data_IF_853405255074
#
_entry.id   IF_853405255074
#
_cell.length_a   1.000
_cell.length_b   1.000
_cell.length_c   1.000
_cell.angle_alpha   90.00
_cell.angle_beta   90.00
_cell.angle_gamma   90.00
#
_symmetry.space_group_name_H-M   'P 1'
#
loop_
_entity.id
_entity.type
_entity.pdbx_description
1 polymer ?
#
# COMPACT_ATOMS: atom_id res chain seq x y z
N UNK A 1 25.18 14.85 -12.96
CA UNK A 1 24.84 15.36 -11.55
C UNK A 1 24.36 16.56 -12.58
N UNK A 2 22.67 16.00 -11.72
CA UNK A 2 21.58 16.83 -12.43
C UNK A 2 21.68 18.39 -11.82
N UNK A 3 21.21 19.64 -11.97
CA UNK A 3 21.46 20.52 -11.09
C UNK A 3 19.91 20.53 -10.09
N UNK A 4 20.36 20.31 -9.11
CA UNK A 4 19.01 21.10 -7.86
C UNK A 4 18.30 22.29 -7.93
N UNK A 5 17.40 22.03 -8.26
CA UNK A 5 16.27 23.44 -8.36
C UNK A 5 16.54 24.44 -7.64
N UNK A 6 16.56 25.69 -7.47
CA UNK A 6 17.01 26.88 -6.41
C UNK A 6 15.61 26.41 -4.83
N UNK A 7 14.37 25.92 -5.77
CA UNK A 7 13.53 25.40 -4.37
C UNK A 7 13.94 24.19 -3.36
N UNK A 8 14.12 23.34 -4.08
CA UNK A 8 14.50 22.34 -3.56
C UNK A 8 15.85 22.34 -2.47
N UNK A 9 17.12 22.98 -2.62
CA UNK A 9 18.46 23.89 -2.45
C UNK A 9 17.86 24.66 -0.83
N UNK A 10 16.73 25.53 -1.39
CA UNK A 10 16.23 26.09 -0.09
C UNK A 10 15.76 25.60 0.57
N UNK A 11 14.95 25.04 0.50
CA UNK A 11 14.26 23.77 1.20
C UNK A 11 15.32 22.96 2.37
N UNK A 12 16.44 22.47 1.59
CA UNK A 12 17.35 21.94 2.04
C UNK A 12 18.43 22.34 3.40
N UNK A 13 18.15 23.77 3.08
CA UNK A 13 18.83 24.64 3.51
C UNK A 13 18.21 25.04 4.79
N UNK A 14 16.82 24.97 5.22
CA UNK A 14 16.00 25.52 5.46
C UNK A 14 15.51 24.20 7.11
N UNK A 15 16.43 22.71 6.67
CA UNK A 15 16.02 21.99 8.09
C UNK A 15 15.20 20.53 7.93
N UNK A 16 15.15 20.71 6.27
CA UNK A 16 14.34 19.62 6.03
C UNK A 16 14.87 18.35 5.58
N UNK A 17 15.31 17.50 5.87
CA UNK A 17 16.40 16.21 4.99
C UNK A 17 15.81 16.03 4.05
N UNK A 18 16.69 15.69 3.23
CA UNK A 18 16.26 15.07 1.50
C UNK A 18 15.24 13.62 1.66
N UNK A 19 15.64 12.71 2.71
CA UNK A 19 15.03 11.68 3.27
C UNK A 19 13.36 11.69 3.28
N UNK A 20 13.21 13.01 3.93
CA UNK A 20 12.01 13.29 4.40
C UNK A 20 11.15 13.56 3.11
N UNK A 21 12.05 14.66 2.61
CA UNK A 21 11.55 15.49 1.15
C UNK A 21 11.08 14.28 0.03
N UNK A 22 11.99 13.38 0.11
CA UNK A 22 11.43 12.06 -0.70
C UNK A 22 10.78 11.07 -0.62
N UNK A 23 10.31 10.70 0.64
CA UNK A 23 8.95 10.53 1.04
C UNK A 23 7.83 11.00 1.12
N UNK A 24 7.37 12.51 1.70
CA UNK A 24 6.62 13.48 0.61
C UNK A 24 6.39 13.29 -0.32
N UNK A 25 7.13 13.73 -1.41
CA UNK A 25 7.02 13.77 -3.07
C UNK A 25 6.75 11.95 -3.13
N UNK A 26 7.27 11.33 -2.45
CA UNK A 26 6.61 9.78 -2.81
C UNK A 26 5.36 9.93 -2.45
N UNK A 27 4.85 10.26 -1.30
CA UNK A 27 3.36 10.02 -0.81
C UNK A 27 2.52 10.97 -1.88
N UNK A 28 2.85 11.79 -2.39
CA UNK A 28 1.99 12.61 -3.22
C UNK A 28 2.19 11.62 -4.68
N UNK A 29 2.79 10.79 -4.58
CA UNK A 29 2.72 9.97 -6.33
C UNK A 29 2.31 9.53 -6.16
N UNK A 30 1.93 8.34 -5.08
CA UNK A 30 1.68 7.08 -5.18
C UNK A 30 0.06 7.49 -4.82
N UNK A 31 -0.41 8.80 -4.00
CA UNK A 31 -1.94 9.52 -3.91
C UNK A 31 -2.50 9.32 -5.11
N UNK A 32 -1.45 9.64 -6.26
CA UNK A 32 -2.19 10.13 -7.53
C UNK A 32 -2.22 8.51 -8.48
N UNK A 33 -1.31 7.83 -7.93
CA UNK A 33 -1.46 6.47 -8.15
C UNK A 33 -2.57 5.85 -7.91
N UNK A 34 -3.38 5.77 -6.30
CA UNK A 34 -4.15 5.46 -6.14
C UNK A 34 -5.56 6.09 -6.61
N UNK A 35 -5.54 7.47 -7.02
CA UNK A 35 -6.76 8.09 -7.51
C UNK A 35 -6.93 7.83 -8.88
N UNK A 36 -6.05 7.38 -9.89
CA UNK A 36 -5.95 7.01 -10.95
C UNK A 36 -6.71 5.26 -10.84
N UNK A 37 -5.85 4.75 -10.11
CA UNK A 37 -6.81 3.21 -9.88
C UNK A 37 -7.86 3.20 -9.53
N UNK A 38 -8.36 4.09 -8.53
CA UNK A 38 -9.53 4.09 -7.85
C UNK A 38 -10.71 4.71 -9.07
N UNK A 39 -10.68 5.52 -9.73
CA UNK A 39 -11.83 6.35 -10.42
C UNK A 39 -11.71 6.01 -12.24
N UNK A 40 -10.36 5.66 -12.52
CA UNK A 40 -10.52 4.95 -13.94
C UNK A 40 -10.29 3.49 -13.90
N UNK A 41 -9.81 2.85 -13.11
CA UNK A 41 -10.01 1.23 -12.87
C UNK A 41 -10.82 0.99 -12.10
N UNK A 42 -11.40 1.83 -10.85
CA UNK A 42 -12.77 1.14 -10.45
C UNK A 42 -11.91 -0.37 -9.22
N UNK A 43 -10.32 -0.17 -9.49
CA UNK A 43 -9.95 -0.71 -8.01
C UNK A 43 -10.73 -0.61 -6.78
N UNK A 44 -11.21 -1.67 -6.09
CA UNK A 44 -11.65 -1.54 -4.65
C UNK A 44 -9.95 -2.06 -3.51
N UNK A 45 -10.34 -0.57 -2.85
CA UNK A 45 -9.31 -0.95 -1.76
C UNK A 45 -9.54 -0.59 -0.60
N UNK A 46 -8.56 -0.51 0.23
CA UNK A 46 -8.91 -0.36 1.90
C UNK A 46 -8.91 0.89 2.21
N UNK A 47 -8.80 1.65 1.57
CA UNK A 47 -8.70 3.26 1.58
C UNK A 47 -7.64 3.81 0.64
N UNK A 48 -6.99 5.03 0.93
CA UNK A 48 -6.25 5.71 -0.03
C UNK A 48 -4.58 5.36 1.13
N UNK A 49 -4.74 5.47 2.21
CA UNK A 49 -3.47 5.17 3.05
C UNK A 49 -2.60 4.36 2.86
N UNK A 50 -3.93 2.57 2.72
CA UNK A 50 -2.51 1.80 3.03
C UNK A 50 -1.71 1.47 1.36
N UNK A 51 -2.22 1.81 0.77
CA UNK A 51 -1.66 0.93 -0.76
C UNK A 51 -0.37 2.32 -0.73
N UNK A 52 -0.38 3.29 0.05
CA UNK A 52 0.70 4.27 -0.44
C UNK A 52 1.74 3.70 1.36
N UNK A 53 0.67 3.37 2.24
CA UNK A 53 1.85 3.08 3.65
C UNK A 53 2.63 1.27 2.81
N UNK A 54 2.08 0.86 2.09
CA UNK A 54 2.78 -0.37 1.44
C UNK A 54 3.54 0.06 0.15
N UNK A 55 3.39 1.01 -0.46
CA UNK A 55 4.28 1.35 -1.39
C UNK A 55 5.78 1.47 -0.90
N UNK A 56 5.31 2.44 0.46
CA UNK A 56 6.94 3.05 0.54
C UNK A 56 7.50 2.44 1.36
N UNK A 57 6.74 1.52 2.04
CA UNK A 57 7.13 0.25 2.96
C UNK A 57 7.76 -1.07 1.79
N UNK A 58 7.90 -1.06 0.53
CA UNK A 58 8.33 -1.86 -0.34
C UNK A 58 9.89 -1.23 -0.72
N UNK A 59 9.38 0.24 -0.86
CA UNK A 59 10.62 0.71 -1.64
C UNK A 59 12.07 0.46 -0.47
N UNK A 60 11.51 0.31 0.71
CA UNK A 60 12.54 0.30 1.67
C UNK A 60 12.95 -1.46 2.44
N UNK A 61 12.15 -2.05 2.01
CA UNK A 61 12.31 -3.12 2.27
C UNK A 61 12.50 -4.07 1.32
N UNK A 62 12.28 -4.12 0.38
CA UNK A 62 12.11 -4.62 -1.43
C UNK A 62 10.67 -5.23 -1.18
N UNK A 63 10.60 -5.34 -2.76
CA UNK A 63 9.17 -6.17 -2.99
C UNK A 63 8.73 -7.55 -2.69
N UNK A 64 10.27 -7.95 -2.61
CA UNK A 64 9.91 -9.59 -2.18
C UNK A 64 9.93 -9.89 -0.53
N UNK A 65 10.70 -8.95 0.27
CA UNK A 65 10.72 -9.64 1.36
C UNK A 65 9.52 -8.78 1.71
N UNK A 66 8.95 -7.27 1.29
CA UNK A 66 7.70 -6.75 2.16
C UNK A 66 6.33 -7.58 1.30
N UNK A 67 6.23 -8.52 0.38
CA UNK A 67 5.20 -9.25 -0.33
C UNK A 67 5.19 -10.46 1.10
N UNK A 68 5.94 -11.11 1.34
CA UNK A 68 6.04 -12.10 2.32
C UNK A 68 5.64 -12.16 3.66
N UNK A 69 6.29 -10.88 3.94
CA UNK A 69 5.80 -9.83 5.50
C UNK A 69 4.19 -9.61 5.08
N UNK A 70 3.58 -9.09 4.04
CA UNK A 70 2.39 -8.80 3.82
C UNK A 70 1.65 -10.11 4.23
N UNK A 71 1.74 -11.40 3.06
CA UNK A 71 1.61 -12.97 3.30
C UNK A 71 1.40 -13.13 4.44
N UNK A 72 2.35 -13.12 5.36
CA UNK A 72 2.42 -13.37 7.09
C UNK A 72 1.11 -13.00 7.85
N UNK A 73 1.33 -11.36 7.54
CA UNK A 73 0.52 -10.30 8.43
C UNK A 73 -0.75 -10.94 7.94
N UNK A 74 -1.18 -10.97 6.42
CA UNK A 74 -2.45 -11.35 6.52
C UNK A 74 -3.10 -12.48 6.98
N UNK A 75 -2.51 -13.88 6.92
CA UNK A 75 -2.62 -14.77 7.69
C UNK A 75 -2.48 -15.07 8.98
N UNK A 76 -2.03 -14.40 9.52
CA UNK A 76 -1.88 -14.62 11.03
C UNK A 76 -2.95 -13.63 11.53
N UNK A 77 -3.35 -12.66 11.12
CA UNK A 77 -4.42 -11.55 11.29
C UNK A 77 -6.20 -12.57 10.96
N UNK A 78 -5.96 -13.15 10.41
CA UNK A 78 -6.92 -14.40 10.07
C UNK A 78 -7.12 -15.06 10.54
N UNK A 79 -6.31 -15.93 11.01
CA UNK A 79 -6.17 -16.46 12.02
C UNK A 79 -6.73 -16.13 13.68
N UNK A 80 -5.93 -15.20 13.96
CA UNK A 80 -6.63 -14.53 15.08
C UNK A 80 -7.24 -14.08 15.37
N UNK A 81 -8.14 -13.63 14.08
CA UNK A 81 -9.52 -13.22 14.55
C UNK A 81 -10.37 -14.48 14.35
N UNK A 82 -10.24 -15.65 13.55
CA UNK A 82 -10.82 -16.88 13.70
C UNK A 82 -10.97 -17.52 14.98
N UNK A 83 -10.07 -17.22 15.65
CA UNK A 83 -9.94 -18.05 17.01
C UNK A 83 -10.52 -16.85 17.85
N UNK A 84 -10.15 -15.50 18.32
CA UNK A 84 -10.77 -14.64 18.91
C UNK A 84 -12.37 -14.48 18.70
N UNK A 85 -12.75 -14.72 17.51
CA UNK A 85 -14.59 -14.73 17.08
C UNK A 85 -14.81 -15.43 18.13
N UNK A 86 -14.72 -16.88 18.89
CA UNK A 86 -15.14 -17.62 19.71
C UNK A 86 -15.38 -17.02 21.07
N UNK A 87 -14.50 -15.87 21.67
CA UNK A 87 -14.37 -15.47 22.81
C UNK A 87 -15.37 -13.91 22.61
N UNK A 88 -16.12 -13.42 23.73
CA UNK A 88 -16.99 -12.67 23.69
C UNK A 88 -16.02 -11.50 24.29
N UNK A 89 -15.42 -10.48 23.87
CA UNK A 89 -14.68 -9.57 24.29
C UNK A 89 -14.86 -8.14 23.27
N UNK A 90 -14.20 -7.06 24.07
CA UNK A 90 -14.93 -6.12 23.42
C UNK A 90 -14.02 -5.51 22.36
N UNK A 91 -14.37 -4.69 20.78
CA UNK A 91 -13.70 -4.61 19.44
C UNK A 91 -12.36 -4.20 19.74
N UNK A 92 -12.22 -3.11 20.79
CA UNK A 92 -10.77 -2.21 20.77
C UNK A 92 -10.02 -3.77 21.32
N UNK A 93 -10.40 -3.72 22.21
CA UNK A 93 -9.66 -5.75 23.00
C UNK A 93 -8.80 -6.56 21.93
N UNK A 94 -9.97 -6.86 21.23
CA UNK A 94 -9.89 -7.74 20.04
C UNK A 94 -9.01 -7.29 19.27
N UNK A 95 -8.49 -5.91 18.37
CA UNK A 95 -7.64 -5.33 17.76
C UNK A 95 -6.21 -5.13 18.62
N UNK A 96 -5.97 -5.19 19.77
CA UNK A 96 -5.18 -5.51 20.62
C UNK A 96 -4.81 -6.40 20.51
N UNK A 97 -5.63 -7.58 21.24
CA UNK A 97 -4.80 -9.52 21.11
C UNK A 97 -4.29 -9.42 19.83
N UNK A 98 -5.19 -9.59 18.53
CA UNK A 98 -4.56 -9.27 17.10
C UNK A 98 -3.20 -8.83 17.23
N UNK A 99 -2.77 -7.28 17.61
CA UNK A 99 -1.54 -7.21 17.48
C UNK A 99 -0.51 -7.65 18.30
N UNK A 100 -0.87 -8.07 19.31
CA UNK A 100 -0.50 -9.12 20.49
C UNK A 100 0.51 -10.55 19.74
N UNK A 101 -0.96 -11.07 19.11
CA UNK A 101 -0.34 -12.64 18.26
C UNK A 101 0.61 -11.98 16.90
N UNK A 102 0.27 -11.24 16.29
CA UNK A 102 0.91 -10.92 15.65
C UNK A 102 2.45 -10.35 15.18
N UNK A 103 2.39 -9.82 16.63
CA UNK A 103 3.98 -9.48 17.55
C UNK A 103 4.48 -11.01 17.79
N UNK A 104 4.17 -11.68 18.50
CA UNK A 104 4.31 -13.29 18.48
C UNK A 104 4.91 -13.97 17.15
N UNK A 105 3.72 -13.77 16.44
CA UNK A 105 4.27 -14.58 15.16
C UNK A 105 5.29 -13.83 14.32
N UNK A 106 5.35 -12.96 14.25
CA UNK A 106 6.56 -12.00 13.21
C UNK A 106 7.97 -12.42 13.96
N UNK A 107 7.54 -12.43 15.45
CA UNK A 107 8.77 -13.04 15.83
C UNK A 107 9.60 -13.93 15.53
N UNK A 108 8.89 -14.89 15.33
CA UNK A 108 8.71 -16.29 15.31
C UNK A 108 8.62 -16.89 13.50
N UNK A 109 8.63 -15.75 12.60
CA UNK A 109 9.01 -16.12 11.59
C UNK A 109 10.35 -15.25 11.13
N UNK A 110 10.75 -14.32 11.97
CA UNK A 110 12.34 -13.89 12.05
C UNK A 110 13.33 -15.11 12.01
N UNK A 111 12.89 -15.97 13.37
CA UNK A 111 14.08 -16.98 13.74
C UNK A 111 13.84 -17.77 12.91
N UNK A 112 12.50 -18.51 12.58
CA UNK A 112 12.61 -19.20 11.15
C UNK A 112 13.16 -19.43 10.21
N UNK A 113 13.02 -17.88 9.50
CA UNK A 113 13.71 -17.18 8.16
C UNK A 113 15.82 -17.76 8.52
N UNK A 114 15.83 -16.87 9.72
CA UNK A 114 17.36 -17.31 10.02
C UNK A 114 18.03 -18.76 10.30
N UNK A 115 16.84 -19.25 11.21
CA UNK A 115 17.22 -21.08 11.01
C UNK A 115 17.41 -21.68 9.56
N UNK A 116 15.96 -21.59 8.44
CA UNK A 116 16.04 -22.21 7.72
C UNK A 116 16.18 -21.96 6.30
N UNK A 117 16.65 -20.68 6.09
CA UNK A 117 17.35 -19.66 4.56
C UNK A 117 16.26 -20.23 3.39
N UNK A 118 14.84 -19.69 4.30
CA UNK A 118 13.99 -19.51 3.50
C UNK A 118 13.61 -18.70 2.16
N UNK A 119 15.37 -18.26 1.78
CA UNK A 119 15.73 -17.19 0.49
C UNK A 119 15.13 -15.92 0.98
N UNK A 120 15.11 -15.72 1.60
CA UNK A 120 15.19 -14.06 3.01
C UNK A 120 15.94 -13.83 3.58
N UNK A 121 17.22 -14.03 3.31
CA UNK A 121 18.72 -14.13 4.41
C UNK A 121 18.78 -12.92 4.37
N UNK A 122 18.29 -12.03 3.94
CA UNK A 122 18.71 -10.09 4.07
C UNK A 122 17.49 -9.72 4.90
N UNK A 123 16.92 -10.75 5.60
CA UNK A 123 15.83 -10.10 6.63
C UNK A 123 15.84 -9.17 8.08
N UNK A 124 17.03 -9.31 8.05
CA UNK A 124 17.35 -8.82 9.21
C UNK A 124 17.61 -7.18 8.87
N UNK A 125 18.20 -7.18 7.33
CA UNK A 125 18.36 -5.51 7.21
C UNK A 125 17.37 -4.64 7.08
N UNK A 126 15.89 -5.43 7.10
CA UNK A 126 14.71 -4.39 6.61
C UNK A 126 14.58 -3.58 8.29
N UNK A 127 14.41 -2.26 7.58
CA UNK A 127 14.13 -0.95 8.81
C UNK A 127 12.91 -1.19 8.82
N UNK A 128 12.77 -1.21 10.80
CA UNK A 128 11.67 -1.29 11.53
C UNK A 128 10.70 -0.35 10.91
N UNK A 129 11.24 0.82 10.80
CA UNK A 129 9.22 1.61 10.65
C UNK A 129 8.99 0.65 9.11
N UNK A 130 9.60 0.22 8.45
CA UNK A 130 9.16 -0.10 6.89
C UNK A 130 8.33 -1.64 7.40
N UNK A 131 8.53 -2.45 8.16
CA UNK A 131 7.81 -3.35 8.92
C UNK A 131 6.74 -2.90 9.51
N UNK A 132 6.93 -2.45 10.60
CA UNK A 132 5.39 -1.91 11.44
C UNK A 132 4.62 -1.07 10.04
N UNK A 133 4.61 -0.53 9.35
CA UNK A 133 4.08 0.07 7.88
C UNK A 133 3.41 -1.22 7.70
N UNK A 134 4.34 -2.45 7.08
CA UNK A 134 3.14 -3.54 6.64
C UNK A 134 2.17 -4.33 7.37
N UNK A 135 2.89 -4.39 8.82
CA UNK A 135 2.49 -4.99 10.12
C UNK A 135 1.09 -4.15 10.40
N UNK A 136 1.03 -2.42 10.53
CA UNK A 136 -0.90 -2.09 10.33
C UNK A 136 -1.88 -2.64 9.24
N UNK A 137 -1.38 -3.13 8.12
CA UNK A 137 -2.13 -3.65 7.50
C UNK A 137 -3.35 -4.59 7.76
N UNK A 138 -2.87 -5.30 9.12
CA UNK A 138 -3.65 -6.13 10.14
C UNK A 138 -4.78 -5.85 10.29
N UNK A 139 -4.52 -4.13 10.46
CA UNK A 139 -5.57 -3.30 10.82
C UNK A 139 -6.64 -3.28 10.02
N UNK A 140 -6.43 -2.56 8.77
CA UNK A 140 -7.18 -2.12 7.59
C UNK A 140 -7.52 -3.69 6.88
N UNK A 141 -7.16 -5.20 7.56
CA UNK A 141 -7.47 -6.48 6.58
C UNK A 141 -9.11 -6.59 8.05
N UNK A 142 -8.55 -6.70 9.10
CA UNK A 142 -9.55 -6.48 9.83
C UNK A 142 -10.92 -5.86 9.70
N UNK A 143 -11.02 -4.53 9.91
CA UNK A 143 -11.86 -3.21 9.66
C UNK A 143 -12.73 -3.89 8.30
N UNK A 144 -11.80 -4.14 7.31
CA UNK A 144 -13.13 -4.47 6.28
C UNK A 144 -13.28 -6.19 6.50
N UNK A 145 -12.64 -6.68 6.82
CA UNK A 145 -13.39 -7.97 7.45
C UNK A 145 -14.50 -8.50 8.16
N UNK A 146 -14.43 -7.44 9.03
CA UNK A 146 -15.54 -7.36 9.89
C UNK A 146 -16.53 -6.27 9.04
N UNK A 147 -16.53 -6.13 8.55
CA UNK A 147 -17.79 -5.26 7.61
C UNK A 147 -18.32 -5.54 6.55
N UNK A 148 -17.28 -6.55 5.97
CA UNK A 148 -17.77 -7.01 4.54
C UNK A 148 -17.69 -8.69 5.19
N UNK A 149 -17.42 -9.79 3.62
CA UNK A 149 -17.02 -10.97 3.83
C UNK A 149 -15.42 -10.90 3.40
N UNK A 150 -14.70 -12.48 3.70
CA UNK A 150 -14.15 -12.83 3.53
C UNK A 150 -13.23 -12.97 2.29
N UNK A 151 -14.05 -13.43 0.72
CA UNK A 151 -14.23 -12.69 -0.57
C UNK A 151 -13.44 -11.34 -0.72
N UNK A 152 -14.54 -10.76 -0.02
CA UNK A 152 -14.91 -9.04 -0.39
C UNK A 152 -13.69 -8.46 -0.19
N UNK A 153 -13.27 -8.83 0.90
CA UNK A 153 -11.86 -8.70 2.07
C UNK A 153 -10.65 -9.02 1.41
N UNK A 154 -10.72 -9.78 0.42
CA UNK A 154 -9.17 -10.48 -0.20
C UNK A 154 -8.71 -9.53 -1.62
N UNK A 155 -10.38 -9.44 -1.77
CA UNK A 155 -10.54 -8.82 -3.55
C UNK A 155 -9.58 -7.85 -3.03
N UNK A 156 -10.48 -6.91 -2.00
CA UNK A 156 -9.82 -5.15 -1.42
C UNK A 156 -8.48 -5.46 -1.09
N UNK A 157 -7.83 -6.54 -0.74
CA UNK A 157 -6.35 -6.50 0.01
C UNK A 157 -5.57 -7.12 -1.85
N UNK A 158 -6.38 -7.48 -2.63
CA UNK A 158 -5.24 -8.12 -3.60
C UNK A 158 -5.20 -6.45 -4.51
N UNK A 159 -6.32 -5.84 -4.58
CA UNK A 159 -6.71 -4.23 -5.21
C UNK A 159 -5.38 -3.40 -4.30
N UNK A 160 -5.33 -3.13 -3.21
CA UNK A 160 -4.06 -2.74 -2.61
C UNK A 160 -2.92 -3.27 -1.93
N UNK A 161 -2.81 -4.47 -2.75
CA UNK A 161 -1.09 -4.80 -2.73
C UNK A 161 -0.86 -4.43 -4.14
N UNK A 162 -2.06 -4.89 -5.61
CA UNK A 162 -1.14 -4.36 -6.34
C UNK A 162 -1.50 -3.20 -6.93
N UNK A 163 -1.75 -2.35 -6.17
CA UNK A 163 -1.80 -0.68 -6.28
C UNK A 163 -0.49 -0.35 -5.46
N UNK A 164 -0.17 -0.79 -4.74
CA UNK A 164 1.07 -0.63 -3.76
C UNK A 164 2.30 -1.50 -4.84
N UNK A 165 2.42 -2.25 -5.61
CA UNK A 165 3.00 -2.65 -6.26
C UNK A 165 3.62 -1.59 -7.43
N UNK A 166 2.61 -0.97 -8.30
CA UNK A 166 2.73 -0.45 -9.22
C UNK A 166 3.17 1.67 -8.66
N UNK A 167 2.74 1.38 -7.12
CA UNK A 167 3.06 3.08 -6.52
C UNK A 167 5.06 2.89 -6.32
N UNK A 168 5.33 1.44 -5.89
CA UNK A 168 6.61 0.67 -5.64
C UNK A 168 7.30 1.33 -6.64
N UNK A 169 6.94 0.01 -7.78
CA UNK A 169 7.84 0.31 -9.13
C UNK A 169 8.09 1.24 -9.74
N UNK A 170 6.95 2.35 -9.43
CA UNK A 170 7.44 4.17 -9.71
C UNK A 170 8.32 4.58 -8.84
N UNK A 171 7.77 4.84 -7.43
CA UNK A 171 8.71 5.56 -6.46
C UNK A 171 10.51 5.06 -6.75
N UNK A 172 10.38 3.53 -6.40
CA UNK A 172 11.73 2.84 -6.67
C UNK A 172 12.80 3.37 -7.94
N UNK A 173 12.26 4.04 -9.29
CA UNK A 173 13.12 4.44 -9.57
C UNK A 173 13.83 5.28 -9.61
N UNK A 174 14.99 5.74 -9.41
CA UNK A 174 16.26 6.64 -9.51
C UNK A 174 15.83 7.81 -10.26
N UNK A 175 15.75 7.54 -11.37
CA UNK A 175 15.09 8.64 -12.41
C UNK A 175 14.09 9.14 -12.33
N UNK A 176 12.96 9.10 -11.39
CA UNK A 176 11.52 9.43 -11.06
C UNK A 176 12.00 10.43 -9.93
N UNK A 177 12.87 9.44 -8.84
CA UNK A 177 12.95 9.93 -7.44
C UNK A 177 13.84 11.53 -7.63
N UNK A 178 14.86 11.07 -8.37
CA UNK A 178 15.78 12.46 -8.75
C UNK A 178 15.22 13.54 -9.58
N UNK A 179 14.46 13.39 -10.42
CA UNK A 179 13.45 13.88 -11.39
C UNK A 179 11.92 14.88 -10.45
N UNK A 180 11.70 14.11 -9.55
CA UNK A 180 10.48 14.80 -8.89
C UNK A 180 11.60 15.50 -7.52
N UNK A 181 12.44 15.43 -7.12
CA UNK A 181 13.52 16.02 -6.30
C UNK A 181 13.70 17.08 -6.70
N UNK A 182 14.34 17.23 -7.99
CA UNK A 182 14.66 18.46 -8.54
C UNK A 182 13.73 19.53 -9.46
N UNK A 183 12.81 18.54 -9.28
CA UNK A 183 11.39 19.31 -9.78
C UNK A 183 10.34 19.54 -9.02
N UNK A 184 10.28 20.13 -8.07
CA UNK A 184 9.18 20.16 -6.77
C UNK A 184 7.84 20.94 -7.78
N UNK A 185 7.65 21.27 -8.58
CA UNK A 185 6.77 22.16 -9.04
C UNK A 185 5.57 20.71 -9.29
N UNK A 186 6.15 19.75 -9.50
CA UNK A 186 5.26 18.20 -9.46
C UNK A 186 4.57 17.99 -8.98
N UNK A 187 4.71 18.82 -7.41
CA UNK A 187 4.34 18.49 -6.20
C UNK A 187 2.11 18.87 -6.76
N UNK A 188 2.55 20.51 -6.55
CA UNK A 188 1.08 21.28 -7.38
C UNK A 188 0.61 20.90 -8.29
N UNK A 189 1.22 20.24 -9.19
CA UNK A 189 0.34 19.60 -10.40
C UNK A 189 0.01 18.45 -10.37
N UNK A 190 0.53 17.76 -9.38
CA UNK A 190 0.05 15.84 -8.88
C UNK A 190 -1.02 16.53 -8.23
N UNK A 191 -1.57 17.52 -7.48
CA UNK A 191 -2.68 18.06 -6.67
C UNK A 191 -3.47 18.06 -7.81
N UNK A 192 -3.42 19.21 -8.58
CA UNK A 192 -4.56 19.56 -9.28
C UNK A 192 -4.91 18.32 -10.56
N UNK A 193 -3.74 17.44 -10.87
CA UNK A 193 -4.22 16.33 -11.89
C UNK A 193 -5.50 15.70 -10.64
N UNK A 194 -5.09 15.27 -9.12
CA UNK A 194 -5.99 14.77 -8.22
C UNK A 194 -7.44 14.89 -8.57
N UNK A 195 -7.42 17.02 -8.33
CA UNK A 195 -8.78 17.62 -8.16
C UNK A 195 -9.70 17.45 -9.39
N UNK A 196 -9.14 17.13 -10.55
CA UNK A 196 -9.28 16.76 -12.11
C UNK A 196 -9.72 15.52 -12.08
N UNK A 197 -9.30 14.61 -11.56
CA UNK A 197 -9.72 13.27 -11.42
C UNK A 197 -10.93 13.03 -10.43
N UNK A 198 -10.92 13.91 -9.07
CA UNK A 198 -11.95 13.85 -7.99
C UNK A 198 -13.24 14.56 -9.21
N UNK A 199 -13.40 15.70 -10.05
CA UNK A 199 -14.08 15.87 -10.84
C UNK A 199 -14.62 15.05 -11.85
N UNK A 200 -13.95 13.80 -12.10
CA UNK A 200 -13.97 13.15 -13.48
C UNK A 200 -15.70 12.29 -12.89
N UNK A 201 -16.55 12.71 -13.88
CA UNK A 201 -17.94 12.22 -13.77
C UNK A 201 -18.19 10.64 -14.99
N UNK A 202 -16.94 10.03 -15.68
CA UNK A 202 -17.51 9.60 -16.74
C UNK A 202 -17.19 8.04 -15.89
N UNK A 203 -17.61 7.31 -17.07
CA UNK A 203 -17.88 5.86 -16.44
C UNK A 203 -17.02 4.53 -16.06
N UNK A 204 -16.65 3.94 -15.20
CA UNK A 204 -15.33 3.38 -14.93
C UNK A 204 -15.20 2.70 -15.81
N UNK A 205 -13.72 2.24 -16.23
CA UNK A 205 -13.50 1.41 -17.40
C UNK A 205 -13.68 -0.10 -16.94
N UNK A 206 -14.35 -0.63 -16.20
CA UNK A 206 -14.50 -1.69 -15.39
C UNK A 206 -16.19 -2.07 -15.76
N UNK A 207 -17.05 -0.57 -15.96
CA UNK A 207 -18.21 -0.34 -16.06
C UNK A 207 -18.31 -0.94 -17.28
N UNK A 208 -17.43 0.21 -18.58
CA UNK A 208 -17.18 -0.26 -19.68
C UNK A 208 -16.90 -1.45 -20.04
N UNK A 209 -16.34 -2.40 -19.75
CA UNK A 209 -16.26 -3.84 -19.79
C UNK A 209 -17.41 -4.80 -19.75
N UNK A 210 -18.28 -3.84 -17.83
CA UNK A 210 -19.42 -4.51 -18.05
C UNK A 210 -20.53 -4.78 -19.00
N UNK A 211 -20.80 -3.32 -19.54
CA UNK A 211 -21.39 -2.99 -20.59
C UNK A 211 -21.39 -3.76 -22.27
N UNK A 212 -20.29 -4.51 -22.27
CA UNK A 212 -19.86 -4.97 -23.78
C UNK A 212 -20.26 -6.74 -23.36
N UNK A 213 -19.70 -6.32 -21.92
CA UNK A 213 -20.21 -8.24 -21.68
C UNK A 213 -21.97 -8.56 -22.22
N UNK A 214 -22.89 -7.59 -21.48
CA UNK A 214 -24.00 -7.70 -21.69
C UNK A 214 -24.91 -7.78 -22.97
N UNK A 215 -23.79 -6.94 -23.38
CA UNK A 215 -24.25 -6.86 -25.27
C UNK A 215 -24.24 -7.91 -25.86
N UNK A 216 -23.25 -8.49 -25.55
CA UNK A 216 -22.94 -10.11 -26.42
C UNK A 216 -23.78 -11.49 -25.56
N UNK A 217 -24.25 -11.26 -24.59
CA UNK A 217 -25.54 -12.35 -24.11
C UNK A 217 -27.10 -12.14 -25.02
N UNK A 218 -27.49 -10.54 -25.41
CA UNK A 218 -28.30 -10.62 -26.20
C UNK A 218 -28.01 -10.44 -27.71
N UNK A 219 -27.22 -11.08 -28.61
CA UNK A 219 -26.96 -11.72 -29.43
C UNK A 219 -26.93 -13.14 -29.14
N UNK A 220 -27.18 -13.82 -28.97
CA UNK A 220 -27.19 -15.01 -29.19
C UNK A 220 -28.62 -15.52 -28.66
N UNK A 221 -29.93 -14.98 -28.56
CA UNK A 221 -31.06 -15.85 -28.68
C UNK A 221 -31.59 -15.70 -30.26
#
# INVERSE_FOLDING_TARGET
MFETSKLTEWLLSHGISQMVLELLIAMCIVATIVSIARYLVGSKTYGIFAPILLAIAYSYTGLKYGLAITLVVILTSLLSYSVLKKIRMHYITRIATNYTILSITLILFFVLIDQFGLGLENMSNIPPLAFISIATLSDFFIKQFVKKSLPSSLMSLFGTVVVAIVGWFVISREIISDYALNNLWIVPLLTAINILLGLFKGLRFKDYLRFRFTSREDGNK
#
